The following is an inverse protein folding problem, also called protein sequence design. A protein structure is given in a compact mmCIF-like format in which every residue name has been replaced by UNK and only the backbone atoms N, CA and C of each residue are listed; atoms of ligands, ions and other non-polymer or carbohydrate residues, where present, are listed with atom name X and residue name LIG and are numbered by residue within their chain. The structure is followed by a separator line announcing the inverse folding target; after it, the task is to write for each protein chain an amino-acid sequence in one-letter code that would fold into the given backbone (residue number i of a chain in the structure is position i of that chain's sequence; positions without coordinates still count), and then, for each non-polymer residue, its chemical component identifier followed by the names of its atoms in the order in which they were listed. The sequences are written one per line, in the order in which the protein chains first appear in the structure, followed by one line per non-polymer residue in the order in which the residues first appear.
data_IF_780538793655
#
_entry.id   IF_780538793655
#
_cell.length_a   1.000
_cell.length_b   1.000
_cell.length_c   1.000
_cell.angle_alpha   90.00
_cell.angle_beta   90.00
_cell.angle_gamma   90.00
#
_symmetry.space_group_name_H-M   'P 1'
#
loop_
_entity.id
_entity.type
_entity.pdbx_description
1 polymer ?
#
# COMPACT_ATOMS: atom_id res chain seq x y z
N UNK A 1 39.31 8.71 47.52
CA UNK A 1 38.96 9.78 46.15
C UNK A 1 38.86 8.29 45.09
N UNK A 2 39.61 7.34 44.94
CA UNK A 2 39.83 6.22 43.96
C UNK A 2 38.12 6.09 43.59
N UNK A 3 37.63 5.65 44.53
CA UNK A 3 36.06 5.02 44.30
C UNK A 3 35.38 5.67 43.19
N UNK A 4 35.43 7.27 43.37
CA UNK A 4 34.09 7.98 42.69
C UNK A 4 34.41 7.93 41.06
N UNK A 5 35.78 7.82 40.60
CA UNK A 5 36.43 8.17 39.11
C UNK A 5 35.75 6.88 38.79
N UNK A 6 36.23 5.55 39.25
CA UNK A 6 35.65 4.38 38.60
C UNK A 6 34.03 3.82 38.58
N UNK A 7 33.00 4.47 39.61
CA UNK A 7 31.63 4.79 39.36
C UNK A 7 30.95 5.54 38.41
N UNK A 8 31.96 7.05 38.36
CA UNK A 8 31.40 7.82 37.03
C UNK A 8 31.43 7.00 35.74
N UNK A 9 33.23 6.23 35.70
CA UNK A 9 33.41 5.81 33.96
C UNK A 9 31.79 4.63 34.09
N UNK A 10 31.81 3.84 35.23
CA UNK A 10 30.88 2.51 34.91
C UNK A 10 29.69 3.32 34.56
N UNK A 11 28.87 4.78 35.50
CA UNK A 11 27.90 4.97 35.30
C UNK A 11 27.68 5.24 33.32
N UNK A 12 28.94 6.30 33.00
CA UNK A 12 28.36 6.97 31.95
C UNK A 12 28.52 5.50 30.72
N UNK A 13 29.48 4.27 31.12
CA UNK A 13 29.03 3.01 29.99
C UNK A 13 28.11 2.69 30.02
N UNK A 14 26.93 2.86 31.16
CA UNK A 14 25.92 1.97 31.49
C UNK A 14 24.98 2.90 30.65
N UNK A 15 25.36 4.82 30.77
CA UNK A 15 24.30 5.12 29.97
C UNK A 15 24.39 5.31 28.35
N UNK A 16 25.61 5.09 28.00
CA UNK A 16 26.03 5.01 26.31
C UNK A 16 25.12 3.57 25.94
N UNK A 17 25.70 2.72 26.50
CA UNK A 17 24.95 1.02 26.27
C UNK A 17 23.17 1.30 26.47
N UNK A 18 23.07 2.19 27.11
CA UNK A 18 21.32 2.14 26.77
C UNK A 18 20.75 3.09 25.79
N UNK A 19 21.55 4.41 25.64
CA UNK A 19 21.61 5.31 24.36
C UNK A 19 21.54 4.49 23.52
N UNK A 20 22.74 3.16 23.25
CA UNK A 20 23.08 2.80 21.86
C UNK A 20 21.92 1.62 21.74
N UNK A 21 21.63 0.62 22.86
CA UNK A 21 20.23 -0.26 22.92
C UNK A 21 18.69 0.48 22.29
N UNK A 22 18.26 1.66 23.20
CA UNK A 22 17.49 2.44 22.82
C UNK A 22 17.47 2.94 21.33
N UNK A 23 18.89 3.10 20.94
CA UNK A 23 19.24 3.26 19.58
C UNK A 23 18.57 2.27 18.47
N UNK A 24 19.27 1.26 18.75
CA UNK A 24 18.90 0.09 18.05
C UNK A 24 17.70 -0.83 18.30
N UNK A 25 17.40 -0.42 19.20
CA UNK A 25 15.63 -0.95 19.19
C UNK A 25 14.38 -0.06 18.23
N UNK A 26 14.96 1.15 18.64
CA UNK A 26 13.82 2.45 17.11
C UNK A 26 13.99 1.92 15.76
N UNK A 27 15.25 1.07 15.59
CA UNK A 27 15.77 0.91 14.26
C UNK A 27 14.74 -0.39 13.76
N UNK A 28 14.65 -1.25 14.64
CA UNK A 28 13.89 -3.13 14.76
C UNK A 28 12.39 -2.13 13.93
N UNK A 29 12.30 -3.22 12.84
CA UNK A 29 11.02 -3.09 11.90
C UNK A 29 10.01 -2.72 13.10
N UNK A 30 8.71 -2.76 13.63
CA UNK A 30 7.61 -3.09 14.40
C UNK A 30 6.81 -4.32 13.58
N UNK A 31 7.15 -5.37 14.45
CA UNK A 31 6.56 -6.48 13.81
C UNK A 31 4.85 -6.07 13.65
N UNK A 32 4.76 -6.32 11.99
CA UNK A 32 3.28 -6.40 11.44
C UNK A 32 3.80 -5.74 10.20
N UNK A 33 4.49 -5.05 10.26
CA UNK A 33 4.03 -3.54 9.01
C UNK A 33 4.80 -4.02 7.60
N UNK A 34 6.00 -5.11 7.51
CA UNK A 34 6.93 -5.35 6.49
C UNK A 34 5.99 -7.04 5.76
N UNK A 35 4.99 -7.69 6.95
CA UNK A 35 3.86 -8.60 6.11
C UNK A 35 2.60 -7.67 5.54
N UNK A 36 1.81 -6.49 5.56
CA UNK A 36 0.71 -5.82 5.24
C UNK A 36 1.97 -5.48 3.30
N UNK A 37 3.08 -5.45 3.35
CA UNK A 37 3.33 -4.79 1.88
C UNK A 37 3.14 -6.06 1.10
N UNK A 38 3.63 -7.69 1.90
CA UNK A 38 3.83 -8.49 1.12
C UNK A 38 2.49 -9.91 0.95
N UNK A 39 1.14 -8.95 1.67
CA UNK A 39 0.08 -9.12 1.67
C UNK A 39 -1.03 -8.56 0.48
N UNK A 40 -1.15 -7.62 0.04
CA UNK A 40 -1.85 -7.21 -0.33
C UNK A 40 -1.16 -6.44 -2.11
N UNK A 41 -2.09 -6.38 -3.02
CA UNK A 41 -1.72 -5.63 -4.31
C UNK A 41 -2.49 -4.79 -4.39
N UNK A 42 -1.81 -3.33 -4.95
CA UNK A 42 -2.55 -1.97 -4.80
C UNK A 42 -3.03 -1.61 -6.31
N UNK A 43 -3.79 -0.77 -6.31
CA UNK A 43 -3.98 0.08 -7.69
C UNK A 43 -3.84 0.91 -7.85
N UNK A 44 -3.28 1.58 -8.70
CA UNK A 44 -3.05 2.95 -9.06
C UNK A 44 -3.60 3.54 -10.43
N UNK A 45 -4.09 4.62 -10.68
CA UNK A 45 -5.06 5.04 -12.08
C UNK A 45 -4.51 6.55 -12.09
N UNK A 46 -3.99 6.67 -12.96
CA UNK A 46 -3.26 8.41 -13.02
C UNK A 46 -4.35 8.95 -14.34
N UNK A 47 -5.08 10.00 -14.02
CA UNK A 47 -5.51 10.40 -15.06
C UNK A 47 -4.65 11.09 -15.93
N UNK A 48 -4.85 11.80 -17.57
CA UNK A 48 -4.31 12.20 -18.53
C UNK A 48 -3.88 13.98 -17.64
N UNK A 49 -4.77 14.52 -17.34
CA UNK A 49 -4.69 16.07 -16.86
C UNK A 49 -5.55 16.06 -15.18
N UNK A 50 -5.41 17.14 -14.81
CA UNK A 50 -6.42 17.39 -13.49
C UNK A 50 -7.85 18.54 -14.02
N UNK A 51 -7.89 18.33 -15.49
CA UNK A 51 -9.20 18.72 -15.55
C UNK A 51 -10.17 18.24 -15.18
N UNK A 52 -11.48 18.49 -15.38
CA UNK A 52 -12.89 18.16 -14.71
C UNK A 52 -13.05 16.54 -15.54
N UNK A 53 -13.13 16.54 -16.35
CA UNK A 53 -13.54 15.68 -17.84
C UNK A 53 -12.23 14.53 -17.57
N UNK A 54 -10.91 14.59 -17.40
CA UNK A 54 -10.15 13.55 -17.25
C UNK A 54 -10.16 12.98 -15.88
N UNK A 55 -10.57 13.83 -15.29
CA UNK A 55 -11.14 13.28 -13.74
C UNK A 55 -12.15 12.14 -13.50
N UNK A 56 -13.05 12.67 -14.47
CA UNK A 56 -14.53 11.14 -14.97
C UNK A 56 -14.00 10.38 -15.18
N UNK A 57 -13.01 10.48 -16.93
CA UNK A 57 -12.55 9.51 -17.24
C UNK A 57 -11.79 8.33 -16.76
N UNK A 58 -10.86 9.19 -15.81
CA UNK A 58 -9.91 8.16 -14.86
C UNK A 58 -10.74 6.92 -13.92
N UNK A 59 -12.46 7.67 -13.42
CA UNK A 59 -13.22 7.19 -12.52
C UNK A 59 -13.80 5.85 -13.37
N UNK A 60 -14.28 6.12 -14.38
CA UNK A 60 -14.80 5.32 -15.38
C UNK A 60 -14.19 4.16 -15.81
N UNK A 61 -12.55 4.53 -16.18
CA UNK A 61 -11.41 3.51 -16.47
C UNK A 61 -10.92 2.87 -15.16
N UNK A 62 -11.15 3.33 -14.18
CA UNK A 62 -10.94 2.71 -12.52
C UNK A 62 -12.03 1.47 -12.90
N UNK A 63 -13.27 1.99 -12.99
CA UNK A 63 -14.29 0.86 -12.78
C UNK A 63 -14.41 -0.30 -13.25
N UNK A 64 -14.20 0.11 -14.58
CA UNK A 64 -13.75 -0.76 -15.96
C UNK A 64 -12.31 -2.23 -15.67
N UNK A 65 -11.73 -1.38 -15.00
CA UNK A 65 -10.24 -1.86 -14.70
C UNK A 65 -10.80 -2.94 -13.28
N UNK A 66 -11.10 -2.36 -12.71
CA UNK A 66 -11.46 -3.76 -11.38
C UNK A 66 -12.81 -4.69 -12.13
N UNK A 67 -13.75 -4.06 -12.34
CA UNK A 67 -14.92 -4.97 -12.88
C UNK A 67 -14.22 -6.45 -13.97
N UNK A 68 -12.91 -5.99 -14.26
CA UNK A 68 -12.05 -7.26 -15.30
C UNK A 68 -11.27 -8.05 -13.71
N UNK A 69 -10.65 -7.24 -12.66
CA UNK A 69 -9.86 -8.01 -12.17
C UNK A 69 -10.23 -8.00 -10.85
N UNK A 70 -11.50 -8.00 -10.03
CA UNK A 70 -12.07 -8.52 -9.13
C UNK A 70 -12.33 -9.84 -9.46
N UNK A 71 -13.45 -10.30 -10.43
CA UNK A 71 -13.31 -11.74 -10.38
C UNK A 71 -11.99 -12.78 -10.50
N UNK A 72 -10.87 -12.49 -11.05
CA UNK A 72 -9.87 -13.05 -11.61
C UNK A 72 -9.54 -13.06 -10.09
N UNK A 73 -8.86 -12.22 -9.22
CA UNK A 73 -8.72 -12.49 -7.85
C UNK A 73 -9.42 -12.92 -6.37
N UNK A 74 -10.74 -12.94 -6.83
CA UNK A 74 -11.66 -13.59 -6.08
C UNK A 74 -10.86 -14.93 -5.72
N UNK A 75 -11.10 -15.95 -5.53
CA UNK A 75 -10.73 -17.17 -5.36
C UNK A 75 -9.04 -17.47 -4.49
N UNK A 76 -8.29 -16.08 -4.71
CA UNK A 76 -6.73 -16.28 -4.47
C UNK A 76 -7.07 -16.01 -3.10
N UNK A 77 -5.72 -16.69 -2.32
CA UNK A 77 -5.37 -16.49 -0.86
C UNK A 77 -4.28 -15.93 -0.33
N UNK A 78 -3.39 -16.18 -1.25
CA UNK A 78 -2.08 -14.95 -1.24
C UNK A 78 -1.95 -13.93 -2.50
N UNK A 79 -0.98 -13.16 -1.98
CA UNK A 79 -0.37 -12.43 -2.94
C UNK A 79 0.13 -12.82 -3.97
N UNK A 80 1.01 -13.81 -4.03
CA UNK A 80 1.39 -14.21 -5.33
C UNK A 80 0.32 -14.72 -6.40
N UNK A 81 -0.77 -15.70 -5.44
CA UNK A 81 -1.65 -15.90 -6.26
C UNK A 81 -2.30 -14.77 -7.41
N UNK A 82 -2.66 -13.98 -6.65
CA UNK A 82 -3.38 -12.71 -6.85
C UNK A 82 -2.21 -12.01 -8.38
N UNK A 83 -1.02 -11.82 -8.17
CA UNK A 83 -0.03 -11.44 -8.80
C UNK A 83 -0.02 -12.38 -10.13
N UNK A 84 -0.16 -13.60 -9.90
CA UNK A 84 -0.15 -14.49 -10.75
C UNK A 84 -1.26 -14.34 -11.96
N UNK A 85 -2.59 -14.43 -10.99
CA UNK A 85 -4.05 -14.49 -11.55
C UNK A 85 -3.88 -12.77 -12.40
N UNK A 86 -3.53 -12.04 -12.07
CA UNK A 86 -3.68 -10.19 -12.78
C UNK A 86 -2.40 -10.37 -13.90
N UNK A 87 -1.68 -11.14 -13.90
CA UNK A 87 -0.62 -11.09 -15.09
C UNK A 87 -0.99 -11.63 -16.29
N UNK A 88 -1.95 -12.59 -16.41
CA UNK A 88 -2.82 -13.38 -16.99
C UNK A 88 -3.81 -12.56 -18.00
N UNK A 89 -4.45 -11.68 -16.97
CA UNK A 89 -5.43 -10.89 -17.71
C UNK A 89 -4.70 -9.18 -18.27
N UNK A 90 -3.71 -8.94 -17.90
CA UNK A 90 -2.87 -7.86 -18.30
C UNK A 90 -3.66 -7.39 -19.81
N UNK A 91 -3.77 -7.55 -20.65
CA UNK A 91 -4.13 -7.63 -22.21
C UNK A 91 -5.20 -7.23 -21.93
N UNK A 92 -6.55 -8.14 -21.47
CA UNK A 92 -7.71 -8.05 -21.34
C UNK A 92 -7.79 -6.53 -20.67
N UNK A 93 -7.75 -6.12 -19.25
CA UNK A 93 -7.62 -5.13 -18.88
C UNK A 93 -7.29 -3.92 -19.46
N UNK A 94 -5.96 -4.24 -20.33
CA UNK A 94 -5.63 -2.92 -21.34
C UNK A 94 -6.57 -3.04 -22.19
N UNK A 95 -7.01 -3.94 -22.77
CA UNK A 95 -8.23 -3.72 -23.99
C UNK A 95 -8.85 -2.95 -23.53
N UNK A 96 -10.19 -3.33 -22.50
CA UNK A 96 -11.30 -3.07 -21.77
C UNK A 96 -10.87 -1.30 -21.03
N UNK A 97 -9.91 -1.07 -20.97
CA UNK A 97 -9.58 0.58 -20.33
C UNK A 97 -9.51 1.23 -21.58
N UNK A 98 -8.83 0.68 -23.08
CA UNK A 98 -8.76 1.77 -24.16
C UNK A 98 -10.14 1.64 -24.17
N UNK A 99 -10.59 0.62 -23.90
CA UNK A 99 -12.61 0.69 -24.82
C UNK A 99 -13.55 1.35 -23.98
N UNK A 100 -13.35 1.92 -23.06
CA UNK A 100 -13.68 2.59 -22.05
C UNK A 100 -12.94 4.53 -22.79
N UNK A 101 -12.00 4.34 -22.82
CA UNK A 101 -10.91 5.60 -23.21
C UNK A 101 -12.54 6.03 -24.68
N UNK A 102 -11.92 5.03 -25.71
CA UNK A 102 -12.64 5.72 -26.64
C UNK A 102 -14.15 5.43 -26.61
N UNK A 103 -15.27 4.90 -25.59
CA UNK A 103 -16.35 5.30 -25.85
C UNK A 103 -16.37 6.25 -25.16
N UNK A 104 -15.87 6.94 -24.79
CA UNK A 104 -15.81 8.15 -23.88
C UNK A 104 -15.33 9.37 -24.97
N UNK A 105 -15.21 9.31 -26.04
CA UNK A 105 -14.60 10.19 -27.41
C UNK A 105 -13.30 9.97 -27.60
N UNK A 106 -12.10 10.17 -26.42
CA UNK A 106 -10.91 9.82 -26.34
C UNK A 106 -9.99 9.21 -27.12
N UNK A 107 -9.36 9.77 -27.38
CA UNK A 107 -7.95 8.73 -28.02
C UNK A 107 -6.90 8.72 -27.10
N UNK A 108 -6.49 8.55 -25.77
CA UNK A 108 -5.82 8.93 -25.27
C UNK A 108 -4.74 7.17 -25.05
N UNK A 109 -3.22 7.36 -24.84
CA UNK A 109 -2.78 5.99 -24.85
C UNK A 109 -3.32 5.11 -23.27
N UNK A 110 -3.25 3.94 -23.29
CA UNK A 110 -3.36 3.40 -21.78
C UNK A 110 -2.40 2.88 -21.59
N UNK A 111 -1.63 2.86 -20.75
CA UNK A 111 -0.07 1.78 -20.42
C UNK A 111 -0.63 1.29 -18.66
N UNK A 112 0.13 0.53 -19.14
CA UNK A 112 -0.57 -0.89 -17.88
C UNK A 112 0.91 -1.45 -17.02
N UNK A 113 1.51 -1.18 -15.60
CA UNK A 113 2.58 -1.80 -15.43
C UNK A 113 1.61 -1.96 -13.92
N UNK A 114 2.41 -4.02 -13.76
CA UNK A 114 2.51 -4.87 -12.49
C UNK A 114 4.19 -4.41 -11.91
N UNK A 115 3.97 -4.14 -10.88
CA UNK A 115 5.66 -4.23 -10.39
C UNK A 115 5.69 -3.91 -8.59
N UNK A 116 6.70 -3.26 -7.99
CA UNK A 116 6.89 -2.39 -6.93
C UNK A 116 7.07 -0.92 -7.27
N UNK A 117 6.16 -0.20 -6.09
CA UNK A 117 5.51 1.03 -6.39
C UNK A 117 5.30 1.88 -4.83
N UNK A 118 5.97 2.35 -4.82
CA UNK A 118 5.88 3.54 -3.34
C UNK A 118 4.77 4.30 -2.87
N UNK A 119 3.97 4.03 -2.04
CA UNK A 119 2.87 4.75 -1.80
C UNK A 119 2.85 5.53 -0.68
N UNK A 120 2.19 6.47 -0.23
CA UNK A 120 2.10 7.36 0.84
C UNK A 120 1.45 7.00 1.83
N UNK A 121 1.26 6.89 2.94
CA UNK A 121 0.04 6.18 3.95
C UNK A 121 -1.36 7.13 3.35
N UNK A 122 -2.49 6.00 3.42
CA UNK A 122 -3.75 6.55 2.44
C UNK A 122 -4.53 6.05 3.36
N UNK A 123 -5.74 6.60 4.00
CA UNK A 123 -6.38 6.52 4.79
C UNK A 123 -7.96 6.23 4.20
N UNK A 124 -8.45 4.88 4.22
CA UNK A 124 -10.10 4.83 3.80
C UNK A 124 -10.95 5.00 5.03
N UNK A 125 -12.02 4.91 4.84
CA UNK A 125 -13.21 5.18 5.64
C UNK A 125 -13.19 3.77 6.65
N UNK A 126 -12.40 2.81 6.31
CA UNK A 126 -12.58 1.48 6.91
C UNK A 126 -11.16 1.11 7.59
N UNK A 127 -10.26 1.45 6.55
CA UNK A 127 -8.94 1.20 7.18
C UNK A 127 -7.81 2.54 6.81
N UNK A 128 -6.39 2.20 6.81
CA UNK A 128 -5.28 2.73 6.47
C UNK A 128 -4.41 2.07 5.84
N UNK A 129 -3.78 2.33 4.55
CA UNK A 129 -2.44 1.85 4.62
C UNK A 129 -1.06 2.57 4.87
N UNK A 130 0.02 2.03 5.27
CA UNK A 130 1.10 2.61 6.33
C UNK A 130 1.63 3.34 4.38
N UNK A 131 2.25 4.01 4.47
CA UNK A 131 3.51 4.33 3.81
C UNK A 131 4.77 3.26 3.40
N UNK A 132 4.68 2.89 2.52
CA UNK A 132 5.60 1.91 2.02
C UNK A 132 5.64 1.72 0.33
N UNK A 133 6.34 0.17 0.19
CA UNK A 133 6.53 -0.28 -0.98
C UNK A 133 5.44 -1.16 -1.41
N UNK A 134 4.76 -1.56 -2.38
CA UNK A 134 3.69 -2.28 -2.58
C UNK A 134 3.91 -2.96 -3.99
N UNK A 135 3.52 -4.42 -4.22
CA UNK A 135 3.02 -4.27 -5.64
C UNK A 135 1.55 -3.75 -5.72
N UNK A 136 2.01 -3.08 -7.02
CA UNK A 136 1.09 -2.54 -7.54
C UNK A 136 0.79 -2.64 -9.13
N UNK A 137 -0.71 -2.41 -9.57
CA UNK A 137 -1.52 -2.87 -10.83
C UNK A 137 -1.09 -1.29 -11.20
N UNK A 138 -0.31 -0.49 -12.12
CA UNK A 138 -0.45 0.84 -12.16
C UNK A 138 -1.16 1.09 -13.85
N UNK A 139 -2.00 1.61 -13.77
CA UNK A 139 -2.91 2.07 -14.76
C UNK A 139 -2.58 3.65 -15.48
N UNK A 140 -1.86 4.82 -16.86
CA UNK A 140 -1.83 5.52 -16.63
C UNK A 140 -2.87 5.71 -17.58
N UNK A 141 -3.44 7.06 -18.09
CA UNK A 141 -4.57 7.26 -19.00
C UNK A 141 -3.71 8.41 -19.93
N UNK A 142 -3.40 8.61 -20.79
CA UNK A 142 -2.41 9.71 -21.26
C UNK A 142 -1.44 9.72 -21.33
N UNK A 143 -1.28 11.46 -21.10
CA UNK A 143 -0.06 11.99 -20.42
C UNK A 143 0.25 11.10 -19.03
N UNK A 144 -0.92 11.21 -18.19
CA UNK A 144 -0.69 10.42 -16.78
C UNK A 144 -0.10 12.34 -16.09
N UNK A 145 -0.38 12.56 -16.32
CA UNK A 145 -0.04 14.39 -15.33
C UNK A 145 -0.98 14.46 -14.26
N UNK A 146 -2.05 13.76 -14.00
CA UNK A 146 -3.23 14.03 -13.28
C UNK A 146 -3.20 14.00 -11.97
N UNK A 147 -4.35 13.98 -10.92
CA UNK A 147 -4.57 13.73 -9.81
C UNK A 147 -4.72 11.78 -9.93
N UNK A 148 -3.80 11.07 -9.09
CA UNK A 148 -4.03 10.01 -8.31
C UNK A 148 -5.24 9.51 -7.88
N UNK A 149 -5.51 8.16 -8.40
CA UNK A 149 -6.55 7.62 -7.21
C UNK A 149 -5.78 6.19 -7.03
N UNK A 150 -5.85 6.04 -5.95
CA UNK A 150 -5.09 4.48 -4.96
C UNK A 150 -6.16 3.83 -4.10
N UNK A 151 -6.17 2.30 -4.60
CA UNK A 151 -7.07 1.97 -3.54
C UNK A 151 -6.57 0.27 -3.65
N UNK A 152 -6.95 -0.92 -3.19
CA UNK A 152 -6.47 -2.11 -2.83
C UNK A 152 -7.47 -3.61 -3.80
N UNK A 153 -6.58 -3.81 -4.76
CA UNK A 153 -6.81 -5.02 -5.64
C UNK A 153 -7.28 -6.02 -4.99
N UNK A 154 -6.77 -6.62 -4.03
CA UNK A 154 -6.17 -8.04 -3.54
C UNK A 154 -6.00 -7.54 -1.79
N UNK A 155 -6.51 -8.00 -1.02
CA UNK A 155 -7.74 -8.49 -1.20
C UNK A 155 -9.22 -7.30 -1.86
N UNK A 156 -9.95 -7.74 -2.21
CA UNK A 156 -10.89 -6.56 -3.10
C UNK A 156 -11.71 -5.87 -2.54
N UNK A 157 -10.99 -5.06 -2.18
CA UNK A 157 -11.40 -4.03 -0.78
C UNK A 157 -12.15 -2.38 -2.18
N UNK A 158 -12.06 -2.70 -3.65
CA UNK A 158 -12.44 -1.17 -4.36
C UNK A 158 -13.71 -1.48 -4.22
N UNK A 159 -14.40 -2.67 -4.15
CA UNK A 159 -15.77 -2.83 -4.08
C UNK A 159 -17.08 -2.13 -3.12
N UNK A 160 -16.19 -2.40 -1.61
CA UNK A 160 -16.23 -2.39 -0.40
C UNK A 160 -15.92 -0.69 0.49
N UNK A 161 -15.34 -0.34 -0.46
CA UNK A 161 -14.78 1.67 0.21
C UNK A 161 -15.96 2.23 -0.54
N UNK A 162 -17.26 1.63 -1.62
CA UNK A 162 -18.19 2.59 -2.05
C UNK A 162 -19.57 2.36 -0.64
N UNK A 163 -19.25 1.14 0.21
CA UNK A 163 -20.51 0.79 1.04
C UNK A 163 -19.85 0.86 2.48
N UNK A 164 -20.00 1.59 3.39
CA UNK A 164 -19.33 2.30 4.43
C UNK A 164 -20.20 0.90 5.82
N UNK A 165 -20.91 -0.12 5.13
CA UNK A 165 -22.26 -0.67 5.82
C UNK A 165 -21.18 -2.09 6.60
N UNK A 166 -19.93 -2.85 5.95
CA UNK A 166 -19.65 -3.82 5.93
C UNK A 166 -18.11 -3.97 6.41
N UNK A 167 -17.92 -3.34 7.48
CA UNK A 167 -16.99 -3.88 8.51
C UNK A 167 -16.34 -5.13 8.62
N UNK A 168 -17.14 -6.09 8.97
CA UNK A 168 -17.22 -7.70 9.47
C UNK A 168 -16.97 -8.25 8.07
N UNK A 169 -17.85 -7.94 7.14
CA UNK A 169 -16.77 -8.24 5.43
C UNK A 169 -15.60 -7.95 5.48
N UNK A 170 -14.84 -6.95 5.54
CA UNK A 170 -13.39 -6.64 5.43
C UNK A 170 -12.38 -7.08 6.56
N UNK A 171 -12.98 -7.32 7.57
CA UNK A 171 -12.00 -8.12 8.32
C UNK A 171 -11.57 -9.75 8.23
N UNK A 172 -13.01 -10.40 7.77
CA UNK A 172 -13.16 -11.60 7.26
C UNK A 172 -12.30 -11.84 6.32
N UNK A 173 -12.46 -11.07 5.07
CA UNK A 173 -11.42 -10.76 4.00
C UNK A 173 -10.43 -10.87 3.92
N UNK A 174 -9.79 -9.73 4.63
CA UNK A 174 -8.26 -9.61 5.40
C UNK A 174 -7.71 -10.64 5.81
N UNK A 175 -7.74 -11.72 7.27
CA UNK A 175 -7.85 -12.61 7.72
C UNK A 175 -7.63 -13.75 6.66
N UNK A 176 -9.02 -13.65 5.59
CA UNK A 176 -8.97 -15.20 4.48
C UNK A 176 -7.72 -14.97 4.11
N UNK A 177 -6.52 -13.93 3.65
CA UNK A 177 -6.01 -13.78 2.91
C UNK A 177 -4.39 -14.04 3.82
N UNK A 178 -4.31 -13.78 5.05
CA UNK A 178 -3.46 -14.11 5.56
C UNK A 178 -2.93 -12.95 6.62
N UNK A 179 -3.61 -11.80 6.54
CA UNK A 179 -3.18 -11.14 7.72
C UNK A 179 -3.80 -11.52 9.49
N UNK A 180 -2.92 -11.34 9.98
CA UNK A 180 -3.36 -11.17 11.50
C UNK A 180 -4.14 -10.55 12.39
N UNK A 181 -5.14 -11.16 12.92
CA UNK A 181 -5.91 -10.34 13.77
C UNK A 181 -5.01 -8.73 13.82
N UNK A 182 -3.63 -8.92 14.67
CA UNK A 182 -3.17 -7.38 15.03
C UNK A 182 -2.84 -6.32 13.80
N UNK A 183 -2.32 -7.02 12.90
CA UNK A 183 -1.86 -6.39 11.11
C UNK A 183 -3.43 -5.95 10.66
N UNK A 184 -4.92 -6.72 10.74
CA UNK A 184 -6.20 -6.21 10.83
C UNK A 184 -6.37 -4.53 11.67
N UNK A 185 -5.96 -4.87 12.84
CA UNK A 185 -5.68 -3.83 13.83
C UNK A 185 -5.21 -2.87 13.65
N UNK A 186 -3.98 -2.30 13.19
CA UNK A 186 -2.88 -1.81 12.77
C UNK A 186 -3.12 -1.14 11.23
N UNK A 187 -4.19 -1.63 10.36
CA UNK A 187 -5.45 -1.09 9.73
C UNK A 187 -6.17 -0.22 9.74
N UNK A 188 -6.53 -0.93 10.80
CA UNK A 188 -8.32 0.02 11.55
C UNK A 188 -8.09 1.03 12.22
N UNK A 189 -7.41 0.70 13.06
CA UNK A 189 -7.09 1.53 14.43
C UNK A 189 -6.06 2.75 14.28
N UNK A 190 -5.93 3.12 12.73
CA UNK A 190 -4.60 4.37 12.58
C UNK A 190 -5.68 5.02 12.36
N UNK A 191 -6.72 5.69 12.95
CA UNK A 191 -7.15 6.75 13.18
C UNK A 191 -6.64 7.91 13.71
N UNK A 192 -5.91 7.47 14.70
CA UNK A 192 -5.24 8.03 15.84
C UNK A 192 -3.86 8.22 15.25
N UNK A 193 -3.26 9.36 14.96
CA UNK A 193 -1.70 9.83 14.76
C UNK A 193 -0.86 9.59 15.59
N UNK A 194 -0.39 8.08 16.02
CA UNK A 194 0.53 7.61 16.87
C UNK A 194 1.71 7.83 15.92
N UNK A 195 2.77 9.47 16.48
CA UNK A 195 3.89 9.94 15.87
C UNK A 195 4.65 8.96 16.08
N UNK A 196 4.98 8.14 15.06
CA UNK A 196 6.22 6.97 15.23
C UNK A 196 7.35 8.22 14.33
N UNK A 197 7.94 8.08 15.16
CA UNK A 197 9.34 8.86 14.67
C UNK A 197 10.19 8.29 14.00
N UNK A 198 10.16 8.18 12.65
CA UNK A 198 11.25 7.53 11.71
C UNK A 198 12.34 8.57 11.44
N UNK A 199 13.41 7.84 11.65
CA UNK A 199 14.94 8.12 11.60
C UNK A 199 14.88 7.79 9.98
N UNK A 200 14.47 9.12 9.11
CA UNK A 200 15.07 8.63 7.69
C UNK A 200 16.63 8.19 7.14
N UNK A 201 17.35 7.97 8.16
CA UNK A 201 18.84 7.42 7.89
C UNK A 201 18.47 5.93 7.93
N UNK A 202 17.56 5.29 8.66
CA UNK A 202 17.45 3.76 8.38
C UNK A 202 16.80 3.68 7.73
N UNK A 203 16.09 4.32 6.80
CA UNK A 203 15.51 3.43 5.64
C UNK A 203 16.29 3.34 4.14
N UNK A 204 17.59 4.76 4.86
CA UNK A 204 18.91 4.51 3.72
C UNK A 204 19.74 2.97 3.85
N UNK A 205 19.90 2.78 5.40
CA UNK A 205 20.86 1.82 5.67
C UNK A 205 20.10 0.54 5.18
N UNK A 206 18.40 0.48 5.45
CA UNK A 206 17.94 -0.65 4.87
C UNK A 206 17.93 -1.01 3.33
N UNK A 207 18.26 -0.20 2.79
CA UNK A 207 18.53 -0.31 1.23
C UNK A 207 19.96 -0.62 0.77
N UNK A 208 20.73 -0.91 1.68
CA UNK A 208 22.11 -0.70 1.71
C UNK A 208 22.43 -2.10 1.77
N UNK A 209 22.28 -3.11 2.97
CA UNK A 209 21.94 -4.13 3.12
C UNK A 209 21.28 -5.43 3.38
N UNK A 210 19.70 -5.02 2.89
CA UNK A 210 18.67 -6.21 2.38
C UNK A 210 18.61 -6.42 0.92
#
# INVERSE_FOLDING_TARGET
MFNTMAFSKKLLICTIAILTLSLIASVLPIHGETEIYDTVVRLHVLANSDSEEDQALKLKVRDAVIGVVSPAVKDCKSQDEAIAAIEKIMDEVKITAEEVVRKEGYDYPISITLGEEHYPTRTYESCAFPEGNYVSMRVCIGDAEGQNWWCCLFPPLCLSAASAEDKASNEEAFISVGLSADQYQLITESNSPKYKVRFKILETFGRWFG
#
